data_IF_555152751521
#
_entry.id   IF_555152751521
#
_cell.length_a   1.000
_cell.length_b   1.000
_cell.length_c   1.000
_cell.angle_alpha   90.00
_cell.angle_beta   90.00
_cell.angle_gamma   90.00
#
_symmetry.space_group_name_H-M   'P 1'
#
loop_
_entity.id
_entity.type
_entity.pdbx_description
1 polymer ?
#
# COMPACT_ATOMS: atom_id res chain seq x y z
N UNK A 1 6.64 1.90 43.02
CA UNK A 1 6.15 1.31 42.17
C UNK A 1 5.58 1.99 40.99
N UNK A 2 6.56 2.17 39.72
CA UNK A 2 6.08 3.03 38.78
C UNK A 2 5.54 1.94 37.73
N UNK A 3 4.38 1.78 37.32
CA UNK A 3 3.69 0.82 36.44
C UNK A 3 3.30 2.22 35.29
N UNK A 4 4.47 2.65 34.50
CA UNK A 4 3.61 3.30 33.51
C UNK A 4 2.57 2.99 32.43
N UNK A 5 2.14 4.21 32.10
CA UNK A 5 0.85 3.28 30.92
C UNK A 5 0.94 2.73 29.87
N UNK A 6 0.89 1.58 29.61
CA UNK A 6 1.08 0.69 28.35
C UNK A 6 1.26 1.84 27.14
N UNK A 7 2.53 1.81 26.56
CA UNK A 7 3.08 2.18 25.49
C UNK A 7 3.25 1.02 24.41
N UNK A 8 2.31 -0.13 24.90
CA UNK A 8 2.68 -1.52 24.23
C UNK A 8 1.93 -1.58 22.82
N UNK A 9 0.36 -1.12 23.13
CA UNK A 9 -0.76 -1.21 22.04
C UNK A 9 -0.44 -0.63 20.64
N UNK A 10 -0.12 0.17 21.06
CA UNK A 10 0.11 0.60 19.57
C UNK A 10 1.66 0.63 18.65
N UNK A 11 2.83 -0.18 19.48
CA UNK A 11 3.68 -0.56 18.66
C UNK A 11 3.43 -1.84 17.94
N UNK A 12 2.78 -2.85 18.72
CA UNK A 12 2.00 -3.50 17.96
C UNK A 12 0.87 -3.86 16.88
N UNK A 13 0.40 -2.24 17.03
CA UNK A 13 -0.92 -2.37 15.70
C UNK A 13 0.12 -1.19 14.62
N UNK A 14 0.72 -0.94 14.60
CA UNK A 14 1.46 -0.11 13.72
C UNK A 14 2.80 -1.09 13.20
N UNK A 15 3.20 -2.11 14.08
CA UNK A 15 3.56 -3.44 13.33
C UNK A 15 2.58 -4.96 12.52
N UNK A 16 1.27 -4.84 13.02
CA UNK A 16 0.46 -5.56 12.45
C UNK A 16 0.33 -4.54 11.31
N UNK A 17 0.13 -3.41 10.64
CA UNK A 17 -0.66 -2.04 9.86
C UNK A 17 0.70 -2.70 9.01
N UNK A 18 1.92 -2.23 9.29
CA UNK A 18 2.87 -2.62 8.35
C UNK A 18 3.23 -3.71 7.68
N UNK A 19 3.06 -4.97 8.62
CA UNK A 19 3.27 -6.31 7.81
C UNK A 19 1.85 -6.46 6.84
N UNK A 20 0.59 -6.08 7.34
CA UNK A 20 -0.46 -6.37 6.15
C UNK A 20 0.09 -5.48 4.71
N UNK A 21 0.62 -4.06 5.26
CA UNK A 21 1.29 -3.26 4.13
C UNK A 21 2.17 -3.89 3.09
N UNK A 22 2.88 -4.51 3.46
CA UNK A 22 4.15 -5.11 2.83
C UNK A 22 3.33 -6.48 2.43
N UNK A 23 2.78 -7.01 2.31
CA UNK A 23 1.98 -8.31 2.34
C UNK A 23 1.32 -7.57 0.94
N UNK A 24 0.23 -6.43 0.93
CA UNK A 24 -0.11 -6.44 -0.09
C UNK A 24 0.68 -5.70 -1.22
N UNK A 25 1.71 -4.71 -1.04
CA UNK A 25 2.58 -4.58 -1.66
C UNK A 25 3.32 -5.60 -2.55
N UNK A 26 3.77 -6.83 -2.09
CA UNK A 26 4.51 -7.66 -2.27
C UNK A 26 3.26 -8.56 -3.13
N UNK A 27 2.07 -8.93 -2.89
CA UNK A 27 0.81 -8.91 -3.93
C UNK A 27 0.76 -8.34 -5.27
N UNK A 28 0.65 -6.91 -5.04
CA UNK A 28 1.00 -5.81 -6.25
C UNK A 28 1.67 -6.52 -7.43
N UNK A 29 3.31 -7.00 -6.94
CA UNK A 29 4.48 -6.97 -7.68
C UNK A 29 3.89 -8.31 -8.33
N UNK A 30 3.61 -9.23 -7.36
CA UNK A 30 3.40 -10.53 -8.47
C UNK A 30 2.33 -10.39 -9.31
N UNK A 31 1.27 -9.87 -9.19
CA UNK A 31 0.03 -9.87 -10.14
C UNK A 31 0.82 -8.47 -11.52
N UNK A 32 2.01 -7.95 -11.33
CA UNK A 32 2.26 -6.66 -11.81
C UNK A 32 3.51 -7.53 -13.04
N UNK A 33 3.74 -8.65 -12.53
CA UNK A 33 4.83 -10.06 -13.13
C UNK A 33 4.25 -11.05 -13.89
N UNK A 34 2.61 -11.41 -13.25
CA UNK A 34 1.67 -12.05 -14.14
C UNK A 34 1.34 -11.20 -15.07
N UNK A 35 1.30 -9.93 -15.03
CA UNK A 35 0.71 -9.78 -16.41
C UNK A 35 -1.12 -8.87 -16.17
N UNK A 36 -1.23 -9.12 -14.54
CA UNK A 36 -2.48 -8.80 -13.87
C UNK A 36 -2.46 -7.46 -13.27
N UNK A 37 -2.42 -5.98 -14.44
CA UNK A 37 -2.00 -5.08 -13.51
C UNK A 37 -3.52 -4.39 -12.88
N UNK A 38 -4.75 -4.35 -13.41
CA UNK A 38 -5.30 -4.07 -12.90
C UNK A 38 -6.12 -4.86 -11.53
N UNK A 39 -5.39 -6.00 -11.31
CA UNK A 39 -5.34 -6.19 -10.11
C UNK A 39 -4.37 -5.76 -9.53
N UNK A 40 -2.95 -5.92 -9.49
CA UNK A 40 -2.19 -5.38 -8.95
C UNK A 40 -2.24 -4.05 -8.53
N UNK A 41 -2.91 -2.62 -8.94
CA UNK A 41 -3.10 -1.85 -8.99
C UNK A 41 -4.49 -1.71 -7.86
N UNK A 42 -5.45 -2.45 -7.64
CA UNK A 42 -5.83 -2.89 -6.73
C UNK A 42 -5.11 -2.65 -5.37
N UNK A 43 -4.00 -4.13 -4.94
CA UNK A 43 -3.33 -4.16 -4.41
C UNK A 43 -2.73 -2.73 -3.83
N UNK A 44 -1.93 -2.12 -4.45
CA UNK A 44 -1.48 -0.94 -4.26
C UNK A 44 -1.97 0.20 -3.65
N UNK A 45 -3.56 0.52 -4.46
CA UNK A 45 -4.42 1.26 -3.97
C UNK A 45 -4.81 0.98 -2.12
N UNK A 46 -4.92 -0.24 -1.72
CA UNK A 46 -5.00 -0.42 -0.47
C UNK A 46 -4.14 0.20 0.42
N UNK A 47 -2.72 -0.20 0.16
CA UNK A 47 -1.73 -0.09 0.74
C UNK A 47 -1.39 1.54 0.72
N UNK A 48 -1.37 2.24 -0.31
CA UNK A 48 -1.48 3.66 -0.35
C UNK A 48 -2.43 4.39 0.98
N UNK A 49 -3.70 3.83 0.41
CA UNK A 49 -4.75 4.44 1.37
C UNK A 49 -4.14 4.33 3.44
N UNK A 50 -3.53 3.77 3.55
CA UNK A 50 -2.99 2.88 4.61
C UNK A 50 -1.70 3.83 4.61
N UNK A 51 -1.32 5.22 3.95
CA UNK A 51 -0.50 6.20 4.25
C UNK A 51 1.31 5.07 3.60
N UNK A 52 1.73 4.66 2.59
CA UNK A 52 2.16 3.85 2.24
C UNK A 52 2.77 4.60 0.71
N UNK A 53 4.20 4.61 0.73
CA UNK A 53 4.62 5.68 -0.12
C UNK A 53 5.40 5.01 -1.00
N UNK A 54 5.75 3.72 -1.08
CA UNK A 54 6.14 2.81 -1.92
C UNK A 54 4.64 2.10 -3.08
N UNK A 55 3.63 2.04 -2.78
CA UNK A 55 2.83 1.58 -3.17
C UNK A 55 2.20 2.71 -4.19
N UNK A 56 2.40 4.39 -3.46
CA UNK A 56 2.16 5.39 -4.48
C UNK A 56 3.17 5.33 -5.13
N UNK A 57 4.32 5.16 -5.18
CA UNK A 57 5.13 5.17 -6.21
C UNK A 57 4.97 3.94 -7.26
N UNK A 58 4.81 2.81 -7.09
CA UNK A 58 4.36 1.77 -8.08
C UNK A 58 3.21 1.94 -8.83
N UNK A 59 1.78 2.65 -8.24
CA UNK A 59 0.88 3.05 -8.86
C UNK A 59 1.48 4.22 -9.79
N UNK A 60 2.59 5.43 -9.76
CA UNK A 60 2.52 6.21 -10.33
C UNK A 60 3.40 5.77 -11.81
N UNK A 61 4.79 4.44 -10.93
CA UNK A 61 5.32 3.69 -12.66
C UNK A 61 4.54 3.19 -13.37
N UNK A 62 3.18 2.53 -12.59
CA UNK A 62 2.16 1.40 -13.68
C UNK A 62 1.97 2.85 -14.56
N UNK A 63 0.84 4.34 -14.02
CA UNK A 63 0.62 5.50 -14.74
C UNK A 63 1.72 5.84 -15.94
N UNK A 64 3.21 5.66 -15.56
CA UNK A 64 4.11 6.23 -16.33
C UNK A 64 4.29 5.09 -17.65
N UNK A 65 4.07 3.87 -17.29
CA UNK A 65 4.26 2.59 -18.48
C UNK A 65 2.63 2.72 -18.95
N UNK A 66 1.98 3.58 -18.84
CA UNK A 66 0.69 3.08 -19.67
C UNK A 66 -0.01 2.71 -19.53
N UNK A 67 -0.09 1.86 -18.43
CA UNK A 67 -0.62 0.49 -17.65
C UNK A 67 -1.88 1.15 -16.74
N UNK A 68 -1.60 2.03 -16.25
CA UNK A 68 -2.96 2.71 -15.25
C UNK A 68 -3.18 3.81 -15.72
N UNK A 69 -4.57 4.06 -15.37
CA UNK A 69 -5.12 5.27 -15.86
C UNK A 69 -4.83 6.67 -15.19
N UNK A 70 -5.51 7.47 -15.68
CA UNK A 70 -5.39 8.95 -14.82
C UNK A 70 -6.49 8.49 -13.48
N UNK A 71 -7.71 7.96 -13.79
CA UNK A 71 -8.56 7.94 -12.75
C UNK A 71 -7.82 7.00 -11.60
N UNK A 72 -7.28 5.78 -11.74
CA UNK A 72 -6.57 4.83 -10.41
C UNK A 72 -5.30 5.69 -9.85
N UNK A 73 -4.74 6.69 -10.62
CA UNK A 73 -3.54 7.69 -10.51
C UNK A 73 -4.17 8.19 -9.24
N UNK A 74 -5.43 9.35 -9.39
CA UNK A 74 -6.06 10.02 -8.80
C UNK A 74 -6.38 9.16 -7.72
N UNK A 75 -7.65 7.99 -7.28
CA UNK A 75 -7.97 7.60 -6.70
C UNK A 75 -6.96 7.28 -5.72
N UNK A 76 -5.64 6.78 -6.16
CA UNK A 76 -4.30 6.64 -5.12
C UNK A 76 -4.08 7.96 -4.26
N UNK A 77 -4.24 8.90 -5.03
CA UNK A 77 -3.33 10.28 -4.39
C UNK A 77 -5.04 10.63 -3.28
N UNK A 78 -6.46 10.48 -3.67
CA UNK A 78 -7.18 10.72 -2.65
C UNK A 78 -6.99 9.92 -1.70
N UNK A 79 -6.51 8.75 -1.62
CA UNK A 79 -6.42 8.02 -0.31
C UNK A 79 -5.41 8.09 0.72
N UNK A 80 -4.45 8.45 -0.28
CA UNK A 80 -3.16 8.89 0.64
C UNK A 80 -3.00 9.68 1.37
#
# INVERSE_FOLDING_TARGET
>A
SRRGPCKGSSTLEKAAMRGNIDSRNSLGVYEVENGNYGRAARHYLIAAKMGESVSLNNIKEMFVGGIATKEHYAEALKGY
#
